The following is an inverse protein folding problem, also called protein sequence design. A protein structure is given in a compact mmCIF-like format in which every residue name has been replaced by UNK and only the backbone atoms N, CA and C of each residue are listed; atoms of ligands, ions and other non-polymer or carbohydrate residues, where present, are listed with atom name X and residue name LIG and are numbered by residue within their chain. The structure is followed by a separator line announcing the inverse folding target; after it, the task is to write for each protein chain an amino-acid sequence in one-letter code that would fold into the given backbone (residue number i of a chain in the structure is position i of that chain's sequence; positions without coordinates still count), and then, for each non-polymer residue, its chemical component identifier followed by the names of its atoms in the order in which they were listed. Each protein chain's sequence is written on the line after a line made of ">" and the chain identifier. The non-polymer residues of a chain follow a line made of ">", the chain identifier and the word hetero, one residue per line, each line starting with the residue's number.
data_IF_932215695348
#
_entry.id   IF_932215695348
#
_cell.length_a   1.000
_cell.length_b   1.000
_cell.length_c   1.000
_cell.angle_alpha   90.00
_cell.angle_beta   90.00
_cell.angle_gamma   90.00
#
_symmetry.space_group_name_H-M   'P 1'
#
loop_
_entity.id
_entity.type
_entity.pdbx_description
1 polymer ?
#
# COMPACT_ATOMS: atom_id res chain seq x y z
N UNK A 1 -12.67 -11.50 -9.76
CA UNK A 1 -13.40 -9.88 -9.46
C UNK A 1 -12.55 -9.70 -8.34
N UNK A 2 -11.05 -9.61 -8.29
CA UNK A 2 -10.71 -8.72 -7.34
C UNK A 2 -9.97 -7.29 -7.45
N UNK A 3 -11.37 -7.00 -7.20
CA UNK A 3 -11.18 -5.53 -7.60
C UNK A 3 -11.15 -4.19 -6.82
N UNK A 4 -11.19 -4.62 -5.91
CA UNK A 4 -11.15 -3.04 -4.83
C UNK A 4 -9.43 -3.12 -3.62
N UNK A 5 -9.02 -3.71 -2.88
CA UNK A 5 -7.96 -4.07 -1.53
C UNK A 5 -6.54 -3.96 -2.59
N UNK A 6 -6.81 -5.74 -3.28
CA UNK A 6 -5.45 -5.80 -4.29
C UNK A 6 -5.30 -4.89 -4.97
N UNK A 7 -6.43 -4.34 -6.03
CA UNK A 7 -5.27 -3.90 -6.80
C UNK A 7 -5.07 -2.44 -6.74
N UNK A 8 -6.11 -1.27 -5.75
CA UNK A 8 -5.32 -0.93 -4.56
C UNK A 8 -4.14 -0.49 -3.90
N UNK A 9 -4.25 -1.63 -3.21
CA UNK A 9 -2.44 -1.87 -2.82
C UNK A 9 -1.44 -1.60 -3.70
N UNK A 10 -1.64 -3.08 -4.64
CA UNK A 10 -0.89 -2.83 -5.61
C UNK A 10 -0.28 -1.80 -6.31
N UNK A 11 -1.33 -1.23 -6.80
CA UNK A 11 -1.14 0.26 -7.19
C UNK A 11 -0.44 1.10 -6.66
N UNK A 12 -0.91 1.17 -4.97
CA UNK A 12 0.60 2.08 -4.20
C UNK A 12 1.55 1.24 -3.99
N UNK A 13 2.15 0.15 -3.95
CA UNK A 13 2.90 -0.12 -4.16
C UNK A 13 4.07 -0.52 -5.30
N UNK A 14 3.62 -0.57 -6.12
CA UNK A 14 4.07 -0.59 -7.56
C UNK A 14 4.31 1.21 -7.50
N UNK A 15 3.36 1.48 -7.30
CA UNK A 15 4.34 3.21 -7.79
C UNK A 15 5.01 4.07 -7.20
N UNK A 16 4.94 3.49 -5.67
CA UNK A 16 6.30 3.85 -4.88
C UNK A 16 7.15 3.18 -5.22
N UNK A 17 7.31 1.98 -5.71
CA UNK A 17 8.53 1.33 -5.92
C UNK A 17 9.20 1.97 -6.68
N UNK A 18 8.00 2.07 -8.19
CA UNK A 18 8.75 3.33 -9.50
C UNK A 18 9.19 4.44 -9.11
N UNK A 19 8.78 5.21 -7.99
CA UNK A 19 8.95 6.38 -8.01
C UNK A 19 10.33 6.39 -7.17
N UNK A 20 10.57 5.34 -6.34
CA UNK A 20 11.70 5.26 -5.12
C UNK A 20 13.09 4.87 -6.87
N UNK A 21 12.93 3.97 -7.36
CA UNK A 21 13.71 3.26 -8.38
C UNK A 21 14.10 4.61 -9.22
N UNK A 22 13.13 5.05 -9.49
CA UNK A 22 13.10 6.65 -10.47
C UNK A 22 14.15 7.55 -9.88
N UNK A 23 14.41 7.73 -8.60
CA UNK A 23 14.86 8.91 -7.97
C UNK A 23 15.92 8.26 -7.68
N UNK A 24 16.16 7.34 -7.52
CA UNK A 24 18.12 6.36 -7.66
C UNK A 24 18.50 6.59 -8.63
N UNK A 25 17.70 6.27 -9.54
CA UNK A 25 18.24 6.01 -11.50
C UNK A 25 18.35 7.05 -12.06
N UNK A 26 18.29 8.35 -11.62
CA UNK A 26 18.88 9.62 -11.84
C UNK A 26 20.32 9.94 -11.52
N UNK A 27 20.70 9.11 -10.63
CA UNK A 27 21.81 8.93 -10.07
C UNK A 27 23.31 7.68 -11.03
N UNK A 28 22.12 7.02 -11.32
CA UNK A 28 23.10 6.02 -12.40
C UNK A 28 22.61 6.06 -13.73
N UNK A 29 23.40 6.06 -14.92
CA UNK A 29 23.13 5.27 -16.24
C UNK A 29 23.11 4.06 -16.06
N UNK A 30 21.53 3.65 -16.53
CA UNK A 30 21.47 2.05 -17.21
C UNK A 30 20.90 1.87 -18.04
N UNK A 31 21.34 0.77 -18.60
CA UNK A 31 20.37 0.72 -20.42
C UNK A 31 19.18 0.07 -20.20
N UNK A 32 18.21 0.51 -21.27
CA UNK A 32 17.09 -0.07 -21.79
C UNK A 32 16.39 -1.25 -21.85
N UNK A 33 17.23 -2.03 -21.75
CA UNK A 33 17.25 -3.73 -22.28
C UNK A 33 17.13 -4.99 -20.93
N UNK A 34 17.94 -4.15 -19.89
CA UNK A 34 17.92 -5.15 -18.54
C UNK A 34 16.91 -4.61 -18.11
N UNK A 35 15.84 -3.32 -18.14
CA UNK A 35 14.97 -2.93 -17.38
C UNK A 35 13.52 -3.82 -17.26
N UNK A 36 13.06 -4.40 -18.69
CA UNK A 36 12.34 -5.03 -18.96
C UNK A 36 11.88 -6.19 -17.46
N UNK A 37 12.90 -6.84 -18.16
CA UNK A 37 13.44 -8.08 -16.93
C UNK A 37 13.18 -8.31 -15.73
N UNK A 38 13.97 -6.97 -15.68
CA UNK A 38 14.17 -7.20 -14.00
C UNK A 38 12.56 -6.70 -13.27
N UNK A 39 12.11 -5.43 -13.86
CA UNK A 39 10.71 -5.29 -13.80
C UNK A 39 9.71 -6.39 -13.68
N UNK A 40 9.60 -7.28 -14.15
CA UNK A 40 8.56 -8.32 -14.14
C UNK A 40 8.99 -9.37 -12.65
N UNK A 41 10.33 -9.72 -12.77
CA UNK A 41 10.67 -10.46 -11.63
C UNK A 41 10.34 -9.93 -10.30
N UNK A 42 10.36 -8.33 -10.15
CA UNK A 42 10.14 -7.67 -9.19
C UNK A 42 9.17 -7.60 -8.64
N UNK A 43 8.29 -7.22 -9.76
CA UNK A 43 6.68 -7.26 -9.41
C UNK A 43 6.06 -8.51 -8.75
N UNK A 44 6.71 -9.36 -9.49
CA UNK A 44 6.18 -10.96 -8.88
C UNK A 44 6.34 -11.06 -7.82
N UNK A 45 7.89 -10.97 -7.02
CA UNK A 45 8.04 -11.05 -5.47
C UNK A 45 7.48 -10.16 -4.97
N UNK A 46 7.98 -9.05 -4.91
CA UNK A 46 6.79 -7.87 -4.28
C UNK A 46 5.39 -7.74 -4.00
N UNK A 47 4.68 -9.01 -5.12
CA UNK A 47 3.09 -8.95 -5.33
C UNK A 47 2.91 -9.51 -3.66
N UNK A 48 3.83 -11.08 -3.76
CA UNK A 48 3.73 -12.01 -2.38
C UNK A 48 4.03 -11.38 -1.19
N UNK A 49 5.44 -10.62 -1.06
CA UNK A 49 5.84 -9.72 0.00
C UNK A 49 4.83 -8.62 0.31
N UNK A 50 4.44 -7.68 -0.29
CA UNK A 50 3.74 -7.12 0.09
C UNK A 50 1.99 -7.17 0.52
N UNK A 51 1.60 -8.61 0.62
CA UNK A 51 0.53 -9.07 1.33
C UNK A 51 0.49 -8.58 2.64
N UNK A 52 1.15 -9.82 2.92
CA UNK A 52 1.49 -9.82 4.49
C UNK A 52 2.00 -8.49 5.11
N UNK A 53 3.25 -7.67 4.83
CA UNK A 53 3.77 -6.48 5.03
C UNK A 53 2.98 -5.73 5.28
N UNK A 54 1.85 -5.21 4.23
CA UNK A 54 1.05 -4.32 4.54
C UNK A 54 -0.56 -4.93 5.35
N UNK A 55 -0.56 -6.49 5.41
CA UNK A 55 -1.17 -6.77 6.71
C UNK A 55 -0.91 -6.40 8.08
N UNK A 56 0.49 -6.21 8.05
CA UNK A 56 1.18 -5.74 9.37
C UNK A 56 1.06 -4.42 9.79
N UNK A 57 1.46 -3.64 8.18
CA UNK A 57 1.32 -1.83 8.23
C UNK A 57 -0.30 -2.03 8.58
N UNK A 58 -0.93 -2.50 8.16
CA UNK A 58 -2.40 -2.49 8.59
C UNK A 58 -3.09 -2.07 9.95
N UNK A 59 -2.34 -3.36 10.76
CA UNK A 59 -2.26 -3.19 12.43
C UNK A 59 -1.60 -2.06 12.80
N UNK A 60 -1.25 -0.89 12.65
CA UNK A 60 -0.21 -0.01 12.86
C UNK A 60 -1.14 1.08 12.89
N UNK A 61 -2.13 1.36 11.89
CA UNK A 61 -3.44 1.91 12.13
C UNK A 61 -3.84 2.02 13.59
N UNK A 62 -4.46 3.59 13.66
CA UNK A 62 -5.37 3.56 15.14
C UNK A 62 -6.44 2.34 15.29
N UNK A 63 -6.78 2.71 16.18
CA UNK A 63 -8.02 1.22 15.98
C UNK A 63 -9.09 1.85 15.08
N UNK A 64 -9.59 3.19 15.27
CA UNK A 64 -10.77 3.63 14.31
C UNK A 64 -10.03 3.83 12.98
N UNK A 65 -9.08 4.08 12.55
CA UNK A 65 -8.75 4.03 11.16
C UNK A 65 -8.62 2.61 10.39
N UNK A 66 -7.68 1.76 11.77
CA UNK A 66 -8.03 0.07 11.38
C UNK A 66 -9.43 -0.33 11.41
N UNK A 67 -10.49 -0.76 12.28
CA UNK A 67 -11.57 -0.72 11.86
C UNK A 67 -12.38 -0.23 10.83
N UNK A 68 -12.51 1.05 10.47
CA UNK A 68 -13.34 1.04 9.52
C UNK A 68 -12.43 0.86 8.24
N UNK A 69 -11.40 1.00 7.80
CA UNK A 69 -10.29 0.14 6.96
C UNK A 69 -10.98 -1.33 6.18
N UNK A 70 -10.77 -1.85 7.42
CA UNK A 70 -10.96 -3.37 7.47
C UNK A 70 -12.63 -3.32 6.66
N UNK A 71 -13.26 -2.90 7.71
CA UNK A 71 -15.07 -3.43 7.66
C UNK A 71 -15.43 -2.33 5.62
N UNK A 72 -14.62 -1.79 5.33
CA UNK A 72 -15.08 -0.97 4.06
C UNK A 72 -14.20 -2.22 2.79
N UNK A 73 -12.73 -2.27 2.84
CA UNK A 73 -11.94 -2.80 1.62
C UNK A 73 -11.71 -3.77 1.89
N UNK A 74 -11.67 -4.71 3.13
CA UNK A 74 -11.49 -5.91 3.44
C UNK A 74 -13.06 -6.51 2.92
N UNK A 75 -13.98 -6.54 4.16
CA UNK A 75 -15.34 -6.71 4.63
C UNK A 75 -16.14 -6.55 3.22
N UNK A 76 -16.56 -5.06 2.67
CA UNK A 76 -16.92 -4.86 1.60
C UNK A 76 -18.19 -3.99 1.87
N UNK A 77 -18.33 -3.23 3.07
CA UNK A 77 -19.24 -2.85 3.77
C UNK A 77 -18.86 -1.50 3.23
N UNK A 78 -20.59 -0.54 3.00
CA UNK A 78 -20.65 0.64 2.66
C UNK A 78 -20.24 1.72 3.89
N UNK A 79 -19.92 2.69 3.39
CA UNK A 79 -19.79 3.64 4.70
C UNK A 79 -21.58 3.93 5.44
N UNK A 80 -22.19 3.86 4.69
CA UNK A 80 -23.59 4.07 5.53
C UNK A 80 -23.85 2.83 6.24
N UNK A 81 -23.24 1.70 6.35
CA UNK A 81 -23.40 0.47 7.12
C UNK A 81 -22.49 0.29 8.25
N UNK A 82 -21.34 0.52 7.88
CA UNK A 82 -19.95 1.04 8.79
C UNK A 82 -20.41 2.50 9.71
N UNK A 83 -21.07 3.14 9.22
CA UNK A 83 -22.18 4.37 10.64
C UNK A 83 -22.61 3.74 11.23
N UNK A 84 -23.48 2.75 10.93
CA UNK A 84 -25.04 2.38 11.83
C UNK A 84 -24.46 1.23 12.69
N UNK A 85 -23.00 0.41 12.02
CA UNK A 85 -22.30 -0.14 12.98
C UNK A 85 -22.15 0.28 13.91
N UNK A 86 -20.67 1.18 13.69
CA UNK A 86 -20.19 1.54 14.84
C UNK A 86 -20.67 2.93 15.83
N UNK A 87 -21.98 3.37 15.22
CA UNK A 87 -22.50 4.27 15.85
C UNK A 87 -21.95 5.73 15.43
N UNK A 88 -21.64 5.92 13.86
CA UNK A 88 -20.51 7.50 13.76
C UNK A 88 -21.57 7.96 12.91
N UNK A 89 -21.13 8.78 12.05
CA UNK A 89 -21.94 9.45 11.10
C UNK A 89 -20.74 8.82 9.92
N UNK A 90 -21.90 8.67 8.51
CA UNK A 90 -21.04 8.21 7.29
C UNK A 90 -20.03 9.21 6.89
N UNK A 91 -20.06 10.75 7.45
CA UNK A 91 -19.20 11.31 6.67
C UNK A 91 -17.38 11.19 7.71
N UNK A 92 -17.88 10.71 8.66
CA UNK A 92 -16.76 10.26 10.16
C UNK A 92 -16.10 8.69 8.96
N UNK A 93 -16.78 7.74 8.79
CA UNK A 93 -16.42 6.71 7.92
C UNK A 93 -15.56 7.21 6.82
N UNK A 94 -16.10 7.95 6.04
CA UNK A 94 -15.40 8.61 4.65
C UNK A 94 -14.01 8.96 5.04
N UNK A 95 -14.02 9.93 6.06
CA UNK A 95 -12.64 10.65 6.65
C UNK A 95 -11.82 9.82 7.46
N UNK A 96 -12.16 8.67 8.56
CA UNK A 96 -11.41 8.17 8.69
C UNK A 96 -11.04 6.91 7.64
N UNK A 97 -11.30 6.32 6.74
CA UNK A 97 -10.60 5.45 5.36
C UNK A 97 -10.15 6.21 4.76
N UNK A 98 -10.48 7.74 4.46
CA UNK A 98 -9.58 8.67 3.79
C UNK A 98 -8.17 8.87 4.50
N UNK A 99 -8.25 9.13 5.99
CA UNK A 99 -7.22 9.40 6.62
C UNK A 99 -5.76 8.06 6.87
N UNK A 100 -6.53 6.67 6.93
CA UNK A 100 -6.31 5.35 6.85
C UNK A 100 -5.46 5.46 5.50
N UNK A 101 -5.75 5.72 4.27
CA UNK A 101 -5.23 5.24 3.31
C UNK A 101 -4.12 6.53 3.40
N UNK A 102 -3.68 7.61 3.86
CA UNK A 102 -2.98 8.46 3.55
C UNK A 102 -1.64 7.93 4.54
N UNK A 103 -1.95 7.26 6.07
CA UNK A 103 -1.07 6.87 6.54
C UNK A 103 -0.56 5.53 5.98
N UNK A 104 -1.13 4.88 5.35
CA UNK A 104 -0.84 3.51 4.56
C UNK A 104 0.14 3.89 3.64
N UNK A 105 -0.14 4.86 2.74
CA UNK A 105 0.80 4.99 1.83
C UNK A 105 2.45 5.47 2.62
N UNK A 106 2.21 6.43 3.39
CA UNK A 106 3.27 7.00 4.08
C UNK A 106 4.18 5.67 4.22
N UNK A 107 3.39 4.66 5.76
CA UNK A 107 4.32 3.59 5.62
C UNK A 107 4.75 2.63 4.83
N UNK A 108 3.66 2.92 3.62
CA UNK A 108 4.49 1.53 2.55
C UNK A 108 5.78 1.90 1.86
N UNK A 109 6.00 3.57 1.80
CA UNK A 109 6.85 3.94 1.57
C UNK A 109 8.15 4.10 1.83
N UNK A 110 7.61 4.42 3.41
CA UNK A 110 8.93 4.19 4.67
C UNK A 110 9.49 2.54 4.36
N UNK A 111 8.45 1.75 4.11
CA UNK A 111 8.88 0.20 4.36
C UNK A 111 10.21 0.18 3.03
N UNK A 112 9.34 0.42 1.75
CA UNK A 112 10.34 0.39 0.80
C UNK A 112 11.34 0.94 0.93
N UNK A 113 11.71 2.20 1.19
CA UNK A 113 12.87 2.92 1.56
C UNK A 113 13.91 2.15 2.40
N UNK A 114 13.69 1.26 3.89
CA UNK A 114 13.74 0.62 4.40
C UNK A 114 14.27 -0.83 3.52
N UNK A 115 13.86 -1.38 2.71
CA UNK A 115 14.10 -2.66 2.45
C UNK A 115 15.13 -2.28 1.54
N UNK A 116 14.63 -1.40 0.34
CA UNK A 116 15.67 -1.15 -0.56
C UNK A 116 17.34 -0.74 0.02
N UNK A 117 17.45 -0.05 1.07
CA UNK A 117 18.59 0.21 1.86
C UNK A 117 19.52 -0.90 2.27
N UNK A 118 18.75 -1.97 2.96
CA UNK A 118 19.05 -3.48 3.30
C UNK A 118 19.63 -3.86 2.42
N UNK A 119 19.29 -4.18 1.27
CA UNK A 119 19.60 -4.91 -0.08
C UNK A 119 20.57 -4.57 -0.95
N UNK A 120 21.36 -3.02 0.00
CA UNK A 120 22.30 -2.14 -1.00
C UNK A 120 23.82 -2.83 0.02
N UNK A 121 23.38 -3.10 1.62
CA UNK A 121 24.40 -3.25 2.26
C UNK A 121 24.73 -4.75 2.92
N UNK A 122 24.04 -5.69 2.22
CA UNK A 122 23.90 -7.17 1.83
C UNK A 122 24.27 -7.41 0.64
#
# INVERSE_FOLDING_TARGET
>A
EDGSFEGWIRRIFVNTAIEHFRRKRYLQPVTEKEENTLEGNYLSVLDNLAERDIMELVQQLSPGYRTVFNMYVVEGYTHKEIGDLLGISEGTSKSQLSRAKVILQDMVRKFVEKESQRSIQS
#
